data_IF_326347632169
#
_entry.id   IF_326347632169
#
_cell.length_a   1.000
_cell.length_b   1.000
_cell.length_c   1.000
_cell.angle_alpha   90.00
_cell.angle_beta   90.00
_cell.angle_gamma   90.00
#
_symmetry.space_group_name_H-M   'P 1'
#
loop_
_entity.id
_entity.type
_entity.pdbx_description
1 polymer ?
#
# COMPACT_ATOMS: atom_id res chain seq x y z
N UNK A 1 8.38 10.80 -46.14
CA UNK A 1 9.39 9.52 -46.24
C UNK A 1 9.60 9.31 -44.32
N UNK A 2 8.74 9.16 -43.50
CA UNK A 2 8.70 8.99 -42.02
C UNK A 2 8.73 7.85 -41.94
N UNK A 3 9.87 7.37 -40.98
CA UNK A 3 10.60 5.90 -40.27
C UNK A 3 10.00 5.97 -39.00
N UNK A 4 9.01 4.72 -39.58
CA UNK A 4 8.78 4.18 -38.01
C UNK A 4 9.50 3.66 -37.26
N UNK A 5 9.47 3.64 -36.08
CA UNK A 5 10.59 3.43 -35.00
C UNK A 5 9.58 2.59 -34.22
N UNK A 6 9.55 1.00 -34.95
CA UNK A 6 9.10 0.04 -34.16
C UNK A 6 9.85 -0.45 -32.75
N UNK A 7 9.37 -0.13 -31.58
CA UNK A 7 9.49 -0.15 -30.39
C UNK A 7 9.52 -2.09 -30.01
N UNK A 8 10.14 -2.90 -30.13
CA UNK A 8 10.25 -3.99 -29.88
C UNK A 8 10.42 -4.04 -27.99
N UNK A 9 8.85 -3.91 -27.25
CA UNK A 9 8.67 -4.26 -25.80
C UNK A 9 9.35 -5.29 -25.81
N UNK A 10 10.24 -5.67 -25.08
CA UNK A 10 10.73 -6.86 -23.93
C UNK A 10 9.61 -7.34 -23.00
N UNK A 11 8.79 -7.49 -22.93
CA UNK A 11 8.18 -8.08 -22.03
C UNK A 11 8.89 -9.31 -21.29
N UNK A 12 9.12 -8.75 -19.39
CA UNK A 12 9.14 -10.12 -19.32
C UNK A 12 8.31 -9.99 -18.33
N UNK A 13 7.65 -11.26 -18.63
CA UNK A 13 6.38 -12.27 -18.10
C UNK A 13 7.16 -12.54 -16.54
N UNK A 14 6.96 -12.20 -15.74
CA UNK A 14 7.58 -12.63 -13.99
C UNK A 14 6.13 -13.05 -13.86
N UNK A 15 6.27 -14.90 -14.65
CA UNK A 15 5.44 -15.72 -13.97
C UNK A 15 5.37 -16.07 -12.65
N UNK A 16 4.31 -15.92 -11.60
CA UNK A 16 3.81 -15.78 -10.19
C UNK A 16 3.03 -17.51 -10.63
N UNK A 17 4.45 -18.49 -9.96
CA UNK A 17 3.76 -19.76 -10.31
C UNK A 17 3.78 -19.76 -8.44
N UNK A 18 2.54 -19.88 -7.96
CA UNK A 18 1.71 -20.33 -6.80
C UNK A 18 2.11 -21.90 -6.92
N UNK A 19 3.08 -22.49 -6.13
CA UNK A 19 3.26 -23.71 -6.18
C UNK A 19 2.53 -24.03 -4.69
N UNK A 20 1.04 -25.00 -4.96
CA UNK A 20 0.53 -25.24 -3.91
C UNK A 20 1.29 -26.75 -2.92
N UNK A 21 1.98 -25.93 -2.08
CA UNK A 21 2.05 -27.75 -1.30
C UNK A 21 1.65 -28.76 -0.39
N UNK A 22 0.97 -29.55 -0.65
CA UNK A 22 -0.61 -30.06 -0.37
C UNK A 22 0.50 -31.08 0.85
N UNK A 23 0.15 -30.79 1.95
CA UNK A 23 0.45 -31.22 3.12
C UNK A 23 -0.33 -33.06 3.37
N UNK A 24 0.10 -33.90 3.03
CA UNK A 24 0.11 -35.24 2.91
C UNK A 24 0.19 -35.73 4.86
N UNK A 25 -0.66 -35.54 5.72
CA UNK A 25 -0.32 -36.48 7.12
C UNK A 25 -0.47 -37.77 6.80
N UNK A 26 0.16 -38.54 6.89
CA UNK A 26 0.35 -39.85 7.81
C UNK A 26 1.20 -39.92 8.88
N UNK A 27 -0.25 -41.07 9.79
CA UNK A 27 0.61 -41.34 11.20
C UNK A 27 1.14 -42.55 11.26
N UNK A 28 1.47 -42.72 12.56
CA UNK A 28 1.45 -44.47 12.83
C UNK A 28 3.04 -44.73 13.40
N UNK A 29 3.30 -45.39 14.52
CA UNK A 29 4.04 -46.58 14.94
C UNK A 29 4.72 -46.51 15.85
N UNK A 30 4.75 -46.72 16.55
CA UNK A 30 5.52 -47.54 17.92
C UNK A 30 6.90 -48.07 17.77
N UNK A 31 7.34 -47.41 19.21
CA UNK A 31 8.21 -48.87 19.67
C UNK A 31 9.51 -48.51 20.16
N UNK A 32 9.73 -48.69 21.26
CA UNK A 32 11.31 -48.77 21.93
C UNK A 32 11.71 -48.04 23.07
N UNK A 33 12.18 -48.43 24.06
CA UNK A 33 12.73 -47.87 25.16
C UNK A 33 14.10 -48.07 25.22
N UNK A 34 14.54 -47.28 25.67
CA UNK A 34 16.68 -47.00 26.19
C UNK A 34 16.88 -46.20 27.33
N UNK A 35 16.71 -46.89 28.54
CA UNK A 35 17.76 -45.77 29.62
C UNK A 35 19.01 -45.51 29.26
N UNK A 36 18.99 -44.38 30.27
CA UNK A 36 20.66 -43.63 30.15
C UNK A 36 20.60 -42.32 30.69
N UNK A 37 21.27 -42.62 31.80
CA UNK A 37 21.66 -41.24 32.45
C UNK A 37 22.40 -40.76 32.18
N UNK A 38 22.51 -39.23 31.71
CA UNK A 38 23.58 -38.54 31.58
C UNK A 38 23.48 -37.21 32.06
N UNK A 39 23.94 -36.85 33.12
CA UNK A 39 24.45 -35.37 33.36
C UNK A 39 24.28 -34.10 32.64
N UNK A 40 23.96 -32.95 33.72
CA UNK A 40 23.41 -31.49 33.17
C UNK A 40 24.59 -30.95 32.58
N UNK A 41 23.73 -30.27 31.77
CA UNK A 41 24.39 -28.89 30.89
C UNK A 41 23.55 -27.92 30.81
N UNK A 42 23.92 -26.37 31.24
CA UNK A 42 23.45 -25.54 31.07
C UNK A 42 23.16 -25.02 29.67
N UNK A 43 21.42 -24.53 29.75
CA UNK A 43 21.15 -23.91 28.19
C UNK A 43 22.09 -22.74 27.87
N UNK A 44 22.81 -22.99 26.76
CA UNK A 44 22.78 -22.18 25.95
C UNK A 44 21.84 -20.71 25.73
N UNK A 45 22.58 -19.61 26.74
CA UNK A 45 21.96 -17.84 26.06
C UNK A 45 21.18 -17.94 24.87
N UNK A 46 19.88 -17.61 25.32
CA UNK A 46 18.75 -16.39 24.41
C UNK A 46 19.82 -15.77 23.89
N UNK A 47 20.30 -16.29 22.68
CA UNK A 47 20.28 -15.21 21.17
C UNK A 47 18.90 -15.19 20.89
N UNK A 48 18.72 -13.56 20.63
CA UNK A 48 18.01 -12.64 20.11
C UNK A 48 18.27 -12.82 18.70
N UNK A 49 16.96 -13.51 18.25
CA UNK A 49 17.22 -13.29 16.75
C UNK A 49 16.98 -12.50 16.60
N UNK A 50 17.72 -11.03 16.08
CA UNK A 50 17.20 -10.07 15.36
C UNK A 50 16.47 -10.02 14.26
N UNK A 51 15.75 -9.80 14.22
CA UNK A 51 15.18 -9.24 12.41
C UNK A 51 15.19 -10.75 10.96
N UNK A 52 14.12 -10.96 10.60
CA UNK A 52 14.07 -11.64 9.51
C UNK A 52 15.01 -10.70 8.07
N UNK A 53 15.93 -10.60 8.15
CA UNK A 53 16.68 -10.44 7.02
C UNK A 53 15.62 -10.11 6.01
N UNK A 54 15.85 -8.80 5.28
CA UNK A 54 15.82 -8.25 3.66
C UNK A 54 16.13 -9.71 3.04
N UNK A 55 15.55 -10.19 2.28
CA UNK A 55 15.82 -10.66 1.35
C UNK A 55 16.75 -9.87 0.31
N UNK A 56 17.85 -9.72 0.29
CA UNK A 56 19.01 -8.64 -0.14
C UNK A 56 18.67 -8.52 -1.39
N UNK A 57 18.20 -7.38 -2.01
CA UNK A 57 16.84 -6.54 -3.26
C UNK A 57 18.62 -6.19 -3.88
N UNK A 58 18.61 -7.07 -5.40
CA UNK A 58 18.95 -6.63 -6.04
C UNK A 58 19.55 -5.28 -6.35
N UNK A 59 19.72 -4.44 -5.54
CA UNK A 59 19.49 -2.67 -5.44
C UNK A 59 17.82 -2.82 -6.37
N UNK A 60 17.09 -3.40 -6.28
CA UNK A 60 15.75 -2.59 -7.12
C UNK A 60 14.58 -2.30 -5.86
N UNK A 61 13.90 -1.08 -5.61
CA UNK A 61 13.13 -0.83 -4.58
C UNK A 61 11.68 -1.36 -5.38
N UNK A 62 11.28 -2.61 -4.67
CA UNK A 62 10.04 -3.41 -4.88
C UNK A 62 9.00 -2.55 -4.09
N UNK A 63 8.00 -1.96 -4.48
CA UNK A 63 6.38 -1.19 -4.46
C UNK A 63 5.51 -2.16 -4.68
N UNK A 64 4.89 -2.33 -3.98
CA UNK A 64 3.50 -3.27 -4.13
C UNK A 64 2.68 -1.97 -4.12
N UNK A 65 1.57 -2.05 -5.23
CA UNK A 65 0.69 -0.68 -4.96
C UNK A 65 -1.32 -1.31 -5.14
N UNK A 66 -1.65 -1.06 -4.06
CA UNK A 66 -3.17 -1.14 -4.06
C UNK A 66 -4.16 0.05 -4.21
N UNK A 67 -5.47 0.30 -4.65
CA UNK A 67 -6.22 1.10 -4.39
C UNK A 67 -7.78 0.49 -3.99
N UNK A 68 -8.32 1.51 -3.42
CA UNK A 68 -9.89 0.79 -2.86
C UNK A 68 -10.31 1.20 -3.62
N UNK A 69 -10.45 1.93 -4.77
CA UNK A 69 -11.14 2.21 -5.89
C UNK A 69 -11.07 1.32 -7.21
N UNK A 70 -10.62 0.25 -7.07
CA UNK A 70 -10.08 -0.84 -7.98
C UNK A 70 -8.95 -0.86 -8.78
N UNK A 71 -8.27 -2.27 -9.09
CA UNK A 71 -7.50 -2.25 -10.41
C UNK A 71 -7.63 -1.36 -11.75
N UNK A 72 -9.12 -1.35 -12.38
CA UNK A 72 -9.20 0.03 -13.26
C UNK A 72 -9.39 1.17 -12.93
N UNK A 73 -9.26 1.49 -11.66
CA UNK A 73 -9.14 3.51 -11.27
C UNK A 73 -8.39 4.01 -12.02
N UNK A 74 -8.58 5.26 -12.97
CA UNK A 74 -7.49 5.90 -12.98
C UNK A 74 -6.38 6.53 -12.43
N UNK A 75 -6.59 6.45 -11.14
CA UNK A 75 -5.75 7.17 -10.00
C UNK A 75 -4.57 6.17 -9.78
N UNK A 76 -5.16 4.50 -10.00
CA UNK A 76 -4.18 3.53 -9.58
C UNK A 76 -3.46 3.39 -10.82
N UNK A 77 -3.81 3.71 -12.20
CA UNK A 77 -3.05 3.50 -13.80
C UNK A 77 -2.15 4.36 -14.17
N UNK A 78 -2.38 5.76 -13.51
CA UNK A 78 -1.34 6.96 -13.39
C UNK A 78 -0.53 6.30 -12.88
N UNK A 79 -0.03 6.35 -11.43
CA UNK A 79 0.46 5.97 -10.20
C UNK A 79 1.60 4.57 -10.73
N UNK A 80 0.82 3.51 -11.32
CA UNK A 80 1.54 2.78 -11.48
C UNK A 80 2.08 2.59 -13.29
N UNK A 81 1.77 3.60 -14.08
CA UNK A 81 2.67 4.15 -15.40
C UNK A 81 3.95 4.53 -14.69
N UNK A 82 3.48 5.46 -13.92
CA UNK A 82 4.79 6.40 -13.66
C UNK A 82 5.64 5.53 -12.72
N UNK A 83 5.65 4.46 -11.98
CA UNK A 83 6.74 4.04 -11.15
C UNK A 83 7.30 3.11 -12.32
N UNK A 84 6.53 2.32 -12.86
CA UNK A 84 7.20 1.64 -14.19
C UNK A 84 8.22 2.40 -15.22
N UNK A 85 7.62 3.50 -14.88
CA UNK A 85 8.89 4.54 -15.60
C UNK A 85 10.19 4.77 -14.91
N UNK A 86 10.44 4.39 -13.44
CA UNK A 86 11.43 4.47 -12.59
C UNK A 86 12.69 3.58 -12.91
N UNK A 87 13.59 4.02 -12.77
CA UNK A 87 14.80 3.02 -12.98
C UNK A 87 14.97 2.45 -11.42
N UNK A 88 15.50 0.97 -11.70
CA UNK A 88 15.85 0.40 -10.31
C UNK A 88 14.40 0.20 -9.46
N UNK A 89 13.29 0.34 -10.07
CA UNK A 89 11.93 -0.15 -9.27
C UNK A 89 11.22 -0.90 -9.93
N UNK A 90 10.74 -2.25 -8.76
CA UNK A 90 9.97 -3.55 -9.46
C UNK A 90 8.81 -2.81 -9.00
N UNK A 91 7.61 -3.19 -9.43
CA UNK A 91 6.36 -2.85 -9.03
C UNK A 91 5.31 -4.34 -9.63
N UNK A 92 4.66 -4.08 -8.17
CA UNK A 92 3.44 -5.07 -7.99
C UNK A 92 2.51 -4.45 -7.83
N UNK A 93 1.10 -5.46 -8.15
CA UNK A 93 0.15 -4.56 -8.71
C UNK A 93 -1.21 -5.47 -7.88
N UNK A 94 -1.46 -5.50 -6.89
CA UNK A 94 -2.84 -5.98 -6.49
C UNK A 94 -4.00 -4.61 -6.22
N UNK A 95 -5.30 -5.31 -6.44
CA UNK A 95 -6.58 -4.09 -6.49
C UNK A 95 -7.52 -5.75 -6.13
N UNK A 96 -8.81 -4.73 -5.42
CA UNK A 96 -10.11 -5.47 -5.53
C UNK A 96 -10.55 -5.74 -7.51
N UNK A 97 -11.31 -6.22 -7.38
CA UNK A 97 -12.36 -6.29 -8.40
C UNK A 97 -13.65 -5.61 -7.94
N UNK A 98 -13.71 -4.11 -8.65
CA UNK A 98 -14.62 -2.65 -8.17
C UNK A 98 -15.72 -2.93 -9.48
N UNK A 99 -15.41 -3.98 -10.59
CA UNK A 99 -16.48 -4.36 -11.69
C UNK A 99 -17.52 -4.75 -11.65
N UNK A 100 -17.13 -6.06 -10.97
CA UNK A 100 -18.50 -6.91 -10.13
C UNK A 100 -19.73 -5.90 -8.97
N UNK A 101 -20.74 -5.52 -9.94
CA UNK A 101 -21.45 -4.77 -9.22
C UNK A 101 -22.40 -5.75 -7.39
N UNK A 102 -22.12 -7.01 -7.67
CA UNK A 102 -22.49 -8.06 -6.08
C UNK A 102 -21.21 -8.66 -5.82
N UNK A 103 -20.78 -8.20 -4.43
CA UNK A 103 -19.88 -7.91 -4.07
C UNK A 103 -19.64 -9.59 -3.67
N UNK A 104 -18.88 -10.23 -3.27
CA UNK A 104 -18.64 -11.52 -3.44
C UNK A 104 -18.72 -12.00 -1.64
N UNK A 105 -19.16 -13.06 -1.92
CA UNK A 105 -19.75 -13.57 -0.36
C UNK A 105 -18.73 -13.68 0.61
N UNK A 106 -18.64 -13.11 1.80
CA UNK A 106 -17.66 -13.56 2.54
C UNK A 106 -17.12 -14.98 2.43
N UNK A 107 -15.38 -14.75 2.35
CA UNK A 107 -14.92 -16.50 2.76
C UNK A 107 -14.93 -16.92 3.50
N UNK A 108 -15.43 -17.90 3.50
CA UNK A 108 -15.14 -19.33 4.53
C UNK A 108 -13.84 -18.82 5.19
N UNK A 109 -13.88 -19.43 6.86
CA UNK A 109 -12.67 -19.27 7.53
C UNK A 109 -11.74 -20.90 6.98
N UNK A 110 -10.57 -20.46 6.74
CA UNK A 110 -9.29 -21.43 5.64
C UNK A 110 -9.51 -21.12 4.24
N UNK A 111 -11.06 -20.28 3.62
CA UNK A 111 -10.88 -20.41 2.29
C UNK A 111 -9.38 -19.39 1.59
N UNK A 112 -9.15 -20.07 0.70
CA UNK A 112 -8.23 -19.35 -0.39
C UNK A 112 -9.15 -18.07 -1.34
N UNK A 113 -8.72 -16.99 -1.52
CA UNK A 113 -9.39 -16.07 -2.33
C UNK A 113 -9.28 -16.62 -3.87
N UNK A 114 -10.43 -16.66 -4.71
CA UNK A 114 -9.86 -16.61 -6.12
C UNK A 114 -8.93 -15.35 -6.54
N UNK A 115 -7.92 -16.05 -7.20
CA UNK A 115 -7.09 -14.83 -7.69
C UNK A 115 -7.23 -14.97 -9.05
N UNK A 116 -7.43 -13.38 -10.27
CA UNK A 116 -7.23 -13.63 -11.40
C UNK A 116 -6.59 -12.02 -11.83
N UNK A 117 -5.86 -12.82 -12.74
CA UNK A 117 -5.26 -11.79 -13.74
C UNK A 117 -5.72 -10.60 -14.58
N UNK A 118 -5.46 -9.60 -14.35
CA UNK A 118 -5.98 -8.69 -14.89
C UNK A 118 -5.42 -7.39 -15.20
N UNK A 119 -5.43 -6.30 -15.55
CA UNK A 119 -4.85 -5.39 -16.05
C UNK A 119 -5.49 -3.91 -15.73
N UNK A 120 -4.29 -2.65 -15.53
CA UNK A 120 -4.96 -1.46 -14.69
C UNK A 120 -5.57 -0.77 -16.11
N UNK A 121 -6.19 0.32 -15.78
CA UNK A 121 -6.67 1.27 -17.26
C UNK A 121 -5.64 1.08 -18.35
N UNK A 122 -4.20 1.76 -18.16
CA UNK A 122 -3.54 1.82 -19.28
C UNK A 122 -2.46 0.55 -19.67
N UNK A 123 -3.10 -0.67 -19.24
CA UNK A 123 -2.87 -2.04 -19.93
C UNK A 123 -1.75 -2.80 -19.00
N UNK A 124 -1.20 -1.76 -17.79
CA UNK A 124 -0.05 -2.50 -16.67
C UNK A 124 -0.87 -3.84 -15.78
N UNK A 125 0.10 -5.01 -16.19
CA UNK A 125 -0.48 -6.73 -15.35
C UNK A 125 -0.74 -5.81 -13.81
N UNK A 126 -1.79 -6.83 -13.45
CA UNK A 126 -1.73 -6.93 -11.95
C UNK A 126 -2.37 -7.96 -11.36
N UNK A 127 -3.06 -8.25 -10.46
CA UNK A 127 -3.81 -9.44 -9.71
C UNK A 127 -4.87 -8.61 -9.33
N UNK A 128 -6.04 -8.92 -9.60
CA UNK A 128 -7.35 -8.81 -9.07
C UNK A 128 -7.83 -9.80 -8.09
N UNK A 129 -7.88 -9.93 -6.71
CA UNK A 129 -8.50 -10.79 -5.35
C UNK A 129 -9.99 -10.10 -5.65
N UNK A 130 -10.69 -11.04 -5.95
CA UNK A 130 -12.25 -11.35 -5.64
C UNK A 130 -12.55 -11.87 -4.02
N UNK A 131 -12.75 -10.48 -3.29
CA UNK A 131 -12.75 -10.83 -1.84
C UNK A 131 -13.84 -9.69 -1.78
N UNK A 132 -14.47 -9.52 -0.07
CA UNK A 132 -15.77 -8.89 0.51
C UNK A 132 -15.39 -7.51 0.29
N UNK A 133 -16.38 -6.92 -0.18
CA UNK A 133 -16.21 -5.40 -0.25
C UNK A 133 -15.51 -4.45 0.63
N UNK A 134 -16.21 -4.79 2.08
CA UNK A 134 -16.38 -4.39 3.29
C UNK A 134 -14.39 -4.48 3.90
N UNK A 135 -13.66 -5.54 3.75
CA UNK A 135 -12.23 -5.77 4.04
C UNK A 135 -11.48 -6.01 2.70
N UNK A 136 -11.39 -5.85 1.61
CA UNK A 136 -11.23 -6.38 0.12
C UNK A 136 -9.89 -5.69 0.13
N UNK A 137 -9.75 -4.57 0.52
CA UNK A 137 -7.70 -3.74 0.44
C UNK A 137 -6.94 -4.29 1.13
N UNK A 138 -7.24 -4.07 2.50
CA UNK A 138 -6.56 -4.92 3.31
C UNK A 138 -6.28 -6.29 3.23
N UNK A 139 -7.43 -7.06 3.20
CA UNK A 139 -7.33 -8.83 2.84
C UNK A 139 -6.51 -9.10 1.71
N UNK A 140 -6.27 -8.02 0.78
CA UNK A 140 -5.29 -8.07 -0.51
C UNK A 140 -3.90 -7.82 -0.12
N UNK A 141 -3.82 -6.72 0.31
CA UNK A 141 -2.51 -6.75 1.10
C UNK A 141 -1.89 -7.78 1.42
N UNK A 142 -2.75 -8.00 3.28
CA UNK A 142 -2.60 -9.02 3.70
C UNK A 142 -2.27 -10.61 3.24
N UNK A 143 -3.20 -10.90 2.25
CA UNK A 143 -2.80 -12.04 1.69
C UNK A 143 -1.62 -12.31 0.20
N UNK A 144 -1.47 -10.86 -0.08
CA UNK A 144 -0.32 -11.01 -0.96
C UNK A 144 1.25 -10.87 0.04
N UNK A 145 0.83 -10.46 0.89
CA UNK A 145 2.33 -10.04 2.13
C UNK A 145 2.94 -11.64 2.46
N UNK A 146 1.49 -12.34 2.78
CA UNK A 146 1.57 -13.37 3.46
C UNK A 146 1.82 -14.64 2.60
N UNK A 147 1.36 -14.52 1.27
CA UNK A 147 1.34 -15.59 0.59
C UNK A 147 2.72 -15.26 -0.78
N UNK A 148 3.32 -14.37 -0.63
CA UNK A 148 4.43 -14.07 -1.60
C UNK A 148 5.47 -15.57 -1.01
N UNK A 149 6.28 -15.95 -1.78
CA UNK A 149 7.32 -16.82 -1.78
C UNK A 149 8.60 -15.96 -1.00
N UNK A 150 9.42 -16.75 0.09
CA UNK A 150 10.98 -15.79 0.07
C UNK A 150 11.84 -15.77 -0.61
N UNK A 151 11.77 -16.28 -1.87
CA UNK A 151 12.84 -16.07 -3.27
C UNK A 151 12.23 -14.42 -3.79
N UNK A 152 11.06 -14.20 -3.76
CA UNK A 152 10.77 -12.86 -4.32
C UNK A 152 10.81 -11.86 -3.59
N UNK A 153 11.32 -11.84 -1.97
CA UNK A 153 11.70 -10.60 -1.58
C UNK A 153 10.33 -10.39 -0.88
N UNK A 154 10.06 -9.10 0.25
CA UNK A 154 8.72 -8.59 0.29
C UNK A 154 9.32 -6.96 0.30
N UNK A 155 8.01 -6.37 -0.39
CA UNK A 155 8.34 -5.10 -0.66
C UNK A 155 8.89 -4.62 0.27
N UNK A 156 9.31 -3.20 -0.21
CA UNK A 156 9.73 -2.23 0.73
C UNK A 156 8.82 -1.08 1.14
N UNK A 157 7.92 -1.15 0.05
CA UNK A 157 6.76 -0.07 0.43
C UNK A 157 5.42 -0.72 -0.12
N UNK A 158 4.46 -0.04 0.46
CA UNK A 158 3.27 -0.50 -0.03
C UNK A 158 2.57 0.93 -0.29
N UNK A 159 1.96 1.01 -1.73
CA UNK A 159 1.41 2.31 -2.04
C UNK A 159 -0.13 2.30 -2.31
N UNK A 160 -1.02 2.75 -1.58
CA UNK A 160 -2.25 2.67 -1.79
C UNK A 160 -2.95 4.01 -2.38
N UNK A 161 -3.49 4.15 -3.24
CA UNK A 161 -4.06 5.10 -4.38
C UNK A 161 -3.10 5.13 -5.58
N UNK A 162 -3.60 5.96 -6.55
CA UNK A 162 -4.24 7.43 -6.13
C UNK A 162 -5.89 7.41 -6.08
N UNK A 163 -6.12 7.76 -4.39
CA UNK A 163 -7.64 8.05 -4.07
C UNK A 163 -8.36 9.27 -4.59
N UNK A 164 -9.38 9.32 -5.62
CA UNK A 164 -10.12 10.19 -6.21
C UNK A 164 -10.41 11.20 -4.88
N UNK A 165 -10.44 11.96 -4.76
CA UNK A 165 -11.00 13.06 -3.48
C UNK A 165 -9.73 12.93 -2.26
N UNK A 166 -9.84 14.39 -1.47
CA UNK A 166 -8.77 14.41 -0.47
C UNK A 166 -9.16 13.57 1.17
N UNK A 167 -8.34 13.00 1.39
CA UNK A 167 -8.36 12.19 2.67
C UNK A 167 -7.84 12.79 3.80
N UNK A 168 -7.96 14.05 4.11
CA UNK A 168 -7.87 15.07 5.36
C UNK A 168 -8.75 14.76 6.75
N UNK A 169 -8.14 15.03 7.88
CA UNK A 169 -8.85 15.27 9.06
C UNK A 169 -10.01 13.78 9.20
N UNK A 170 -11.15 14.29 9.44
CA UNK A 170 -12.06 13.11 9.83
C UNK A 170 -12.38 11.85 8.25
N UNK A 171 -12.05 12.81 7.01
CA UNK A 171 -12.35 12.19 5.73
C UNK A 171 -11.34 10.71 5.88
N UNK A 172 -9.81 10.77 6.20
CA UNK A 172 -8.67 9.21 6.40
C UNK A 172 -9.76 8.32 6.99
N UNK A 173 -10.97 8.42 7.74
CA UNK A 173 -11.31 7.24 8.25
C UNK A 173 -12.47 6.20 7.36
N UNK A 174 -13.20 7.21 6.07
CA UNK A 174 -14.08 6.22 5.51
C UNK A 174 -13.52 5.91 4.04
N UNK A 175 -11.51 5.98 4.34
CA UNK A 175 -11.21 5.37 3.28
C UNK A 175 -10.73 4.05 3.27
N UNK A 176 -11.28 2.94 1.95
CA UNK A 176 -10.52 2.11 2.17
C UNK A 176 -8.91 1.50 2.03
N UNK A 177 -8.06 2.96 1.67
CA UNK A 177 -6.88 2.90 1.77
C UNK A 177 -6.08 2.68 2.94
N UNK A 178 -6.57 3.70 3.70
CA UNK A 178 -6.07 3.59 5.11
C UNK A 178 -5.77 2.48 5.64
N UNK A 179 -7.02 1.32 5.51
CA UNK A 179 -6.50 0.26 6.18
C UNK A 179 -5.83 -0.48 5.81
N UNK A 180 -6.18 -0.83 4.33
CA UNK A 180 -5.19 -1.21 3.48
C UNK A 180 -3.24 -1.45 3.53
N UNK A 181 -2.91 0.30 4.30
CA UNK A 181 -1.91 0.74 4.47
C UNK A 181 -1.29 -0.07 6.19
N UNK A 182 -2.11 0.12 6.81
CA UNK A 182 -2.68 -0.27 7.98
C UNK A 182 -2.25 -1.66 8.27
N UNK A 183 -2.51 -2.84 7.25
CA UNK A 183 -2.37 -4.12 7.11
C UNK A 183 -0.52 -4.20 6.06
N UNK A 184 -0.35 -3.19 5.68
CA UNK A 184 1.09 -3.35 5.70
C UNK A 184 2.14 -3.51 6.96
N UNK A 185 1.73 -2.13 7.60
CA UNK A 185 2.14 -1.68 8.23
C UNK A 185 2.20 -2.84 9.88
N UNK A 186 1.33 -3.57 9.87
CA UNK A 186 0.84 -4.77 10.75
C UNK A 186 2.20 -5.70 10.35
N UNK A 187 2.18 -6.15 9.16
CA UNK A 187 3.35 -7.02 8.42
C UNK A 187 5.09 -6.00 8.39
N UNK A 188 5.19 -5.30 9.01
CA UNK A 188 6.29 -4.32 9.69
C UNK A 188 7.17 -3.94 7.75
N UNK A 189 5.73 -3.55 7.23
CA UNK A 189 6.30 -2.74 5.40
C UNK A 189 5.52 -1.42 6.15
N UNK A 190 6.46 -0.49 5.34
CA UNK A 190 6.42 1.11 5.23
C UNK A 190 4.77 1.29 4.43
N UNK A 191 3.81 2.42 4.98
CA UNK A 191 3.23 2.76 3.85
C UNK A 191 2.91 3.78 3.69
N UNK A 192 2.58 4.52 2.18
CA UNK A 192 2.18 5.48 1.60
C UNK A 192 0.60 5.14 1.19
N UNK A 193 -0.26 6.06 1.53
CA UNK A 193 -1.23 6.52 1.18
C UNK A 193 -1.35 8.17 0.35
N UNK A 194 -1.88 7.34 -1.16
CA UNK A 194 -1.93 8.55 -1.76
C UNK A 194 -3.05 9.36 -2.08
N UNK A 195 -3.75 10.50 -2.36
CA UNK A 195 -4.98 10.97 -2.07
C UNK A 195 -4.94 12.29 -3.08
N UNK A 196 -5.76 12.72 -4.19
CA UNK A 196 -5.55 13.76 -4.71
C UNK A 196 -7.41 14.42 -4.76
N UNK A 197 -7.21 15.65 -4.03
CA UNK A 197 -8.04 16.76 -3.97
C UNK A 197 -8.83 16.52 -6.24
N UNK A 198 -10.23 16.64 -6.08
CA UNK A 198 -11.01 16.72 -7.41
C UNK A 198 -11.49 18.09 -7.69
N UNK A 199 -11.36 18.76 -8.60
CA UNK A 199 -11.56 20.08 -9.15
C UNK A 199 -12.14 19.68 -10.57
N UNK A 200 -11.71 18.75 -10.93
CA UNK A 200 -12.28 18.68 -12.68
C UNK A 200 -13.31 17.20 -13.04
N UNK A 201 -13.40 17.13 -14.23
CA UNK A 201 -14.16 15.80 -13.96
C UNK A 201 -13.63 15.33 -15.94
N UNK A 202 -12.56 14.58 -16.06
CA UNK A 202 -12.34 13.61 -15.14
C UNK A 202 -10.91 14.09 -14.54
N UNK A 203 -10.68 13.57 -12.94
CA UNK A 203 -9.55 14.08 -12.62
C UNK A 203 -8.41 13.39 -13.30
N UNK A 204 -7.42 15.05 -12.99
CA UNK A 204 -6.02 14.45 -13.44
C UNK A 204 -5.12 14.44 -12.31
N UNK A 205 -4.30 13.24 -12.24
CA UNK A 205 -3.54 12.81 -11.13
C UNK A 205 -1.80 13.06 -11.20
N UNK A 206 -1.45 13.91 -11.97
CA UNK A 206 -0.24 14.39 -11.96
C UNK A 206 0.22 14.56 -11.42
N UNK A 207 -0.06 16.07 -10.15
CA UNK A 207 0.21 16.59 -9.48
C UNK A 207 0.03 15.35 -8.27
N UNK A 208 -0.59 14.35 -7.48
CA UNK A 208 -0.58 13.53 -7.27
C UNK A 208 0.45 12.02 -7.11
N UNK A 209 1.10 11.94 -8.64
CA UNK A 209 1.98 11.14 -8.83
C UNK A 209 3.68 11.97 -9.18
N UNK A 210 3.36 12.86 -9.15
CA UNK A 210 4.72 14.12 -9.26
C UNK A 210 4.91 14.02 -7.33
N UNK A 211 4.14 14.20 -6.26
CA UNK A 211 4.58 14.18 -4.89
C UNK A 211 4.58 12.34 -4.50
N UNK A 212 4.22 11.75 -5.30
CA UNK A 212 4.32 10.35 -4.65
C UNK A 212 5.75 10.09 -5.35
N UNK A 213 6.36 9.82 -6.15
CA UNK A 213 7.42 9.73 -6.87
C UNK A 213 8.30 10.59 -5.99
N UNK A 214 8.22 11.85 -5.46
CA UNK A 214 9.14 12.83 -5.04
C UNK A 214 9.46 12.12 -3.50
N UNK A 215 8.48 11.81 -2.92
CA UNK A 215 8.27 10.87 -2.03
C UNK A 215 9.22 10.24 -1.66
N UNK A 216 8.74 9.10 -2.44
CA UNK A 216 10.02 7.91 -2.65
C UNK A 216 11.42 7.90 -3.15
N UNK A 217 11.31 8.86 -3.99
CA UNK A 217 12.74 9.54 -4.18
C UNK A 217 13.63 9.78 -2.85
N UNK A 218 12.86 10.54 -2.27
CA UNK A 218 13.30 10.85 -0.68
C UNK A 218 13.93 10.08 0.00
N UNK A 219 12.66 9.23 -0.07
CA UNK A 219 13.22 7.92 1.34
C UNK A 219 13.67 6.38 0.65
N UNK A 220 14.17 6.36 -0.87
CA UNK A 220 14.81 5.71 -1.22
C UNK A 220 15.89 4.65 -0.43
N UNK A 221 16.62 5.59 -0.20
CA UNK A 221 17.71 4.97 0.46
C UNK A 221 17.83 4.21 1.83
N UNK A 222 16.78 4.84 3.03
CA UNK A 222 16.14 4.29 3.80
C UNK A 222 15.12 2.83 3.58
N UNK A 223 14.18 2.72 2.30
CA UNK A 223 13.22 2.18 2.15
C UNK A 223 13.99 0.65 1.33
N UNK A 224 15.43 1.01 0.74
CA UNK A 224 16.21 -0.04 0.45
C UNK A 224 16.95 -0.75 1.63
N UNK A 225 17.42 0.11 2.66
CA UNK A 225 18.09 -0.17 4.11
C UNK A 225 17.55 -0.74 4.88
N UNK A 226 15.89 -0.94 5.21
CA UNK A 226 14.83 -1.53 5.88
C UNK A 226 14.93 -0.08 7.04
N UNK A 227 15.55 0.79 7.20
CA UNK A 227 15.75 2.11 8.22
C UNK A 227 14.48 2.99 8.40
N UNK A 228 13.50 2.79 6.80
CA UNK A 228 12.41 3.28 6.54
C UNK A 228 11.53 2.69 7.85
N UNK A 229 10.79 3.64 8.96
CA UNK A 229 10.01 3.46 9.82
C UNK A 229 8.56 2.28 9.23
N UNK A 230 8.52 1.66 9.69
CA UNK A 230 6.64 0.87 9.52
C UNK A 230 5.85 1.53 9.96
N UNK A 231 5.32 2.79 9.53
CA UNK A 231 4.22 3.67 9.52
C UNK A 231 3.13 3.68 8.30
N UNK A 232 2.44 4.13 8.50
CA UNK A 232 1.16 5.04 7.19
C UNK A 232 1.56 6.20 7.60
N UNK A 233 1.82 6.89 6.09
CA UNK A 233 2.18 8.13 5.88
C UNK A 233 1.37 9.02 4.72
N UNK A 234 0.26 9.51 5.15
CA UNK A 234 -0.99 10.24 4.39
C UNK A 234 -0.49 11.17 3.58
N UNK A 235 -0.49 11.05 2.21
CA UNK A 235 0.05 11.98 1.08
C UNK A 235 -1.39 12.88 0.66
N UNK A 236 -2.03 13.76 0.99
CA UNK A 236 -3.09 14.68 0.48
C UNK A 236 -2.16 15.85 -0.77
N UNK A 237 -3.00 15.59 -1.91
CA UNK A 237 -2.55 16.70 -2.86
C UNK A 237 -4.12 16.94 -3.57
N UNK A 238 -3.97 19.14 -3.28
CA UNK A 238 -5.03 19.67 -3.96
C UNK A 238 -4.70 19.35 -5.03
N UNK A 239 -5.96 19.49 -5.67
CA UNK A 239 -6.34 19.87 -6.94
C UNK A 239 -6.79 21.21 -7.17
N UNK A 240 -5.82 22.38 -8.33
CA UNK A 240 -5.86 23.85 -8.16
C UNK A 240 -6.59 23.69 -9.35
N UNK A 241 -7.75 24.55 -9.43
CA UNK A 241 -9.10 25.14 -10.14
C UNK A 241 -7.77 26.68 -10.86
N UNK A 242 -7.48 27.47 -9.63
CA UNK A 242 -6.48 28.33 -10.12
C UNK A 242 -5.61 28.35 -8.91
N UNK A 243 -4.47 28.89 -9.90
CA UNK A 243 -3.28 28.92 -8.96
C UNK A 243 -2.67 27.82 -9.27
N UNK A 244 -1.26 27.38 -8.32
CA UNK A 244 -0.71 26.27 -8.56
C UNK A 244 -0.50 25.74 -6.63
N UNK A 245 -0.45 24.57 -6.15
CA UNK A 245 0.24 23.78 -5.12
C UNK A 245 1.50 24.57 -4.65
N UNK A 246 1.14 24.51 -3.35
CA UNK A 246 2.02 25.75 -2.83
C UNK A 246 3.23 25.36 -2.24
N UNK A 247 3.25 23.48 -2.63
CA UNK A 247 4.24 22.94 -1.69
C UNK A 247 3.93 22.41 -0.79
N UNK A 248 4.89 21.13 -0.48
CA UNK A 248 4.39 20.33 0.74
C UNK A 248 4.40 20.81 1.98
N UNK A 249 3.79 20.25 3.26
CA UNK A 249 3.84 20.49 4.48
C UNK A 249 3.63 19.07 5.17
N UNK A 250 4.42 19.04 6.31
CA UNK A 250 4.17 18.05 7.12
C UNK A 250 3.70 18.55 8.33
N UNK A 251 2.36 18.21 8.74
CA UNK A 251 1.54 18.63 9.73
C UNK A 251 0.58 17.50 10.24
N UNK A 252 -0.24 17.67 11.54
CA UNK A 252 -0.94 16.25 12.11
C UNK A 252 -1.88 16.23 11.45
N UNK A 253 -2.82 15.04 11.48
CA UNK A 253 -4.14 15.11 10.74
C UNK A 253 -4.81 15.70 11.56
N UNK A 254 -5.54 16.41 11.07
CA UNK A 254 -6.73 17.09 12.01
C UNK A 254 -7.96 16.40 12.55
N UNK A 255 -8.45 16.17 13.79
CA UNK A 255 -9.18 15.99 14.41
C UNK A 255 -10.90 15.95 14.34
N UNK A 256 -11.15 17.18 13.49
CA UNK A 256 -12.41 17.96 12.99
C UNK A 256 -12.00 18.42 11.82
N UNK A 257 -13.45 19.01 11.03
CA UNK A 257 -13.15 19.86 10.10
C UNK A 257 -12.73 21.46 10.43
N UNK A 258 -13.12 21.67 11.88
CA UNK A 258 -12.74 22.83 12.20
C UNK A 258 -13.68 24.14 11.58
N UNK A 259 -15.04 23.87 11.05
CA UNK A 259 -15.86 24.61 10.27
C UNK A 259 -16.05 24.64 8.75
N UNK A 260 -14.27 24.14 8.57
CA UNK A 260 -14.16 24.44 6.64
C UNK A 260 -14.99 23.58 5.93
N UNK A 261 -15.09 23.96 4.72
CA UNK A 261 -15.53 22.80 3.57
C UNK A 261 -14.58 22.36 3.38
N UNK A 262 -14.54 20.61 3.62
CA UNK A 262 -13.36 19.86 3.22
C UNK A 262 -12.98 19.84 1.49
N UNK A 263 -14.17 20.30 0.45
CA UNK A 263 -14.25 19.99 -0.28
C UNK A 263 -13.60 21.45 -1.27
N UNK A 264 -13.77 22.37 -0.70
CA UNK A 264 -12.67 23.61 -1.63
C UNK A 264 -11.02 24.05 -0.95
N UNK A 265 -10.35 24.04 -1.93
CA UNK A 265 -9.54 24.69 -1.97
C UNK A 265 -8.97 25.69 -2.30
N UNK A 266 -8.13 26.69 -1.51
CA UNK A 266 -7.78 27.93 -2.88
C UNK A 266 -5.96 28.20 -2.71
N UNK A 267 -5.66 27.61 -3.47
CA UNK A 267 -4.88 27.60 -4.42
C UNK A 267 -3.87 28.97 -4.61
N UNK A 268 -4.98 30.32 -4.15
CA UNK A 268 -4.17 30.85 -4.52
C UNK A 268 -4.32 32.28 -2.98
N UNK A 269 -3.99 31.41 -1.72
CA UNK A 269 -4.00 31.76 -0.87
C UNK A 269 -2.82 32.15 -0.23
N UNK A 270 -3.05 33.53 0.45
CA UNK A 270 -1.20 33.65 0.84
C UNK A 270 -1.05 33.55 2.69
N UNK A 271 -2.42 32.86 3.10
CA UNK A 271 -1.71 32.17 4.47
C UNK A 271 -1.33 31.35 4.79
N UNK A 272 -0.24 31.52 5.62
CA UNK A 272 1.23 30.91 6.61
C UNK A 272 0.83 30.18 7.77
N UNK A 273 1.51 29.25 7.95
CA UNK A 273 1.80 28.03 8.92
C UNK A 273 0.48 27.21 9.13
N UNK A 274 -0.07 26.54 8.40
CA UNK A 274 -1.06 25.49 8.77
C UNK A 274 -0.47 24.85 9.95
N UNK A 275 -2.03 24.58 10.76
CA UNK A 275 -1.44 23.97 12.05
C UNK A 275 -2.01 22.14 11.96
N UNK A 276 -2.55 21.77 10.88
CA UNK A 276 -3.13 20.66 10.62
C UNK A 276 -3.28 20.43 8.99
N UNK A 277 -3.73 19.18 8.28
CA UNK A 277 -4.31 18.65 6.92
C UNK A 277 -5.25 19.28 6.64
N UNK A 278 -5.96 19.25 7.36
CA UNK A 278 -7.08 20.41 7.05
C UNK A 278 -7.11 21.97 6.49
N UNK A 279 -6.59 22.49 7.39
CA UNK A 279 -6.03 24.29 6.95
C UNK A 279 -4.99 23.95 6.18
N UNK A 280 -3.82 23.21 6.33
CA UNK A 280 -3.01 23.15 4.78
C UNK A 280 -3.60 22.63 3.41
N UNK A 281 -4.25 21.91 3.35
CA UNK A 281 -5.34 21.44 1.88
C UNK A 281 -5.90 22.18 1.29
N UNK A 282 -6.83 22.72 2.92
CA UNK A 282 -8.09 23.50 1.76
C UNK A 282 -7.41 25.26 1.82
N UNK A 283 -6.16 25.62 2.24
CA UNK A 283 -5.35 26.61 1.68
C UNK A 283 -4.15 26.65 0.47
N UNK A 284 -4.02 25.28 -0.03
CA UNK A 284 -3.55 25.09 -1.27
C UNK A 284 -2.25 24.50 -1.04
N UNK A 285 -1.70 23.65 -0.04
CA UNK A 285 -0.68 22.94 0.34
C UNK A 285 -0.89 21.70 0.02
N UNK A 286 -0.05 20.84 -0.27
CA UNK A 286 0.08 19.30 -0.69
C UNK A 286 0.58 18.96 0.91
N UNK A 287 -0.21 17.45 1.55
CA UNK A 287 0.12 17.60 2.92
C UNK A 287 0.85 16.10 3.63
N UNK A 288 1.87 15.82 4.28
CA UNK A 288 2.29 14.92 4.77
C UNK A 288 2.08 14.43 6.46
N UNK A 289 1.34 13.38 6.47
CA UNK A 289 0.58 13.12 7.59
C UNK A 289 0.93 11.81 7.98
N UNK A 290 1.59 11.85 9.63
CA UNK A 290 1.38 10.48 10.12
C UNK A 290 0.57 9.94 10.54
N UNK A 291 -0.07 9.06 10.42
CA UNK A 291 -1.29 8.31 11.29
C UNK A 291 -0.82 7.58 12.10
N UNK A 292 -1.26 7.77 13.42
CA UNK A 292 -1.49 7.26 14.43
C UNK A 292 -1.32 5.62 14.41
N UNK A 293 -0.29 5.01 14.90
CA UNK A 293 -0.74 2.96 15.04
C UNK A 293 -2.59 3.27 15.67
N UNK A 294 -3.40 2.49 14.56
CA UNK A 294 -4.66 2.17 15.34
C UNK A 294 -4.52 1.25 16.45
N UNK A 295 -4.85 1.92 17.51
CA UNK A 295 -4.61 1.63 19.08
C UNK A 295 -5.48 0.25 19.31
N UNK A 296 -4.44 -1.02 19.59
CA UNK A 296 -5.28 -2.20 19.63
C UNK A 296 -6.17 -2.48 20.83
N UNK A 297 -7.15 -1.57 21.20
CA UNK A 297 -8.11 -1.47 21.95
C UNK A 297 -9.16 -0.89 21.82
N UNK A 298 -9.80 -1.46 21.40
CA UNK A 298 -11.45 -0.42 21.34
C UNK A 298 -12.16 -2.11 21.14
N UNK A 299 -12.30 -3.34 21.78
CA UNK A 299 -12.82 -4.35 21.74
C UNK A 299 -14.15 -3.40 23.11
N UNK A 300 -14.71 -2.78 22.33
CA UNK A 300 -15.59 -2.29 23.87
C UNK A 300 -16.76 -3.83 23.58
N UNK A 301 -16.85 -4.70 24.51
CA UNK A 301 -17.62 -5.51 24.95
C UNK A 301 -19.25 -4.72 25.25
N UNK A 302 -19.93 -4.67 24.58
CA UNK A 302 -21.25 -4.15 24.81
C UNK A 302 -21.80 -4.86 24.99
N UNK A 303 -22.27 -4.90 26.83
CA UNK A 303 -23.33 -6.56 27.21
C UNK A 303 -24.46 -5.76 27.23
#
# INVERSE_FOLDING_TARGET
MGETRSWRRAAGVLALVVTLAGITACGGGDGGGGDGDAEGAEPPGTTSTTGAGAAASDGRLYVLVTNGEGIASPGLSALVEALYQQPDTTVGVVAPDTTNPVPPAPLAEGAVPTVTFAATADGYPGIVLAADAADTVSSAVTQTLDGMPPDQGTPQLVVTGINTGQLIGPLAEFSNNVPAAQAAVAADVPALVVAQGVDENPPEYTAGVNQALAWIDGHREALLSGEQAAQVTLLNVPSCAVGEVRGVVEVPVAADAAGRDLALVDCTSTAEGPVDDVAAFTTGFATLSVLAPADATTTTSGG
#
